data_IF_958090509885
#
_entry.id   IF_958090509885
#
_cell.length_a   1.000
_cell.length_b   1.000
_cell.length_c   1.000
_cell.angle_alpha   90.00
_cell.angle_beta   90.00
_cell.angle_gamma   90.00
#
_symmetry.space_group_name_H-M   'P 1'
#
loop_
_entity.id
_entity.type
_entity.pdbx_description
1 polymer ?
#
# COMPACT_ATOMS: atom_id res chain seq x y z
N UNK A 1 20.82 -25.93 58.50
CA UNK A 1 19.82 -25.89 57.76
C UNK A 1 19.29 -24.44 56.94
N UNK A 2 20.07 -23.97 56.11
CA UNK A 2 19.80 -22.77 55.40
C UNK A 2 20.50 -22.53 53.96
N UNK A 3 21.23 -24.04 53.36
CA UNK A 3 21.44 -24.13 52.48
C UNK A 3 20.71 -24.93 50.89
N UNK A 4 19.77 -25.15 51.45
CA UNK A 4 18.80 -26.15 50.66
C UNK A 4 17.92 -25.00 49.66
N UNK A 5 17.45 -23.90 50.52
CA UNK A 5 16.43 -23.45 49.82
C UNK A 5 16.75 -22.28 48.78
N UNK A 6 17.73 -22.30 48.59
CA UNK A 6 18.51 -21.57 47.52
C UNK A 6 18.47 -21.97 45.84
N UNK A 7 18.69 -23.32 45.80
CA UNK A 7 18.21 -24.21 44.86
C UNK A 7 17.67 -24.45 44.10
N UNK A 8 15.96 -24.08 44.60
CA UNK A 8 14.82 -24.61 44.09
C UNK A 8 14.21 -23.25 43.31
N UNK A 9 14.80 -22.17 43.63
CA UNK A 9 14.50 -20.81 43.13
C UNK A 9 14.58 -20.69 41.63
N UNK A 10 15.89 -21.58 41.19
CA UNK A 10 16.40 -20.97 39.53
C UNK A 10 15.67 -21.87 38.74
N UNK A 11 14.92 -22.76 38.93
CA UNK A 11 14.35 -24.16 37.81
C UNK A 11 12.99 -23.19 37.18
N UNK A 12 12.67 -22.45 37.31
CA UNK A 12 11.45 -21.51 37.15
C UNK A 12 11.50 -20.70 36.19
N UNK A 13 12.42 -20.40 35.77
CA UNK A 13 12.46 -19.12 35.00
C UNK A 13 13.30 -19.73 32.85
N UNK A 14 13.23 -20.62 32.83
CA UNK A 14 13.71 -21.68 31.89
C UNK A 14 12.28 -21.20 30.80
N UNK A 15 11.49 -20.39 30.91
CA UNK A 15 10.54 -20.27 29.43
C UNK A 15 11.37 -19.97 28.11
N UNK A 16 10.97 -21.58 27.92
CA UNK A 16 11.17 -22.12 26.58
C UNK A 16 10.14 -21.23 25.50
N UNK A 17 10.84 -20.25 24.79
CA UNK A 17 10.45 -19.59 24.08
C UNK A 17 10.68 -20.48 22.42
N UNK A 18 9.78 -21.10 22.53
CA UNK A 18 9.38 -21.64 21.27
C UNK A 18 9.36 -20.81 20.26
N UNK A 19 10.26 -20.70 19.62
CA UNK A 19 10.18 -19.90 18.19
C UNK A 19 9.88 -20.94 17.22
N UNK A 20 8.87 -21.04 16.92
CA UNK A 20 8.31 -21.56 16.18
C UNK A 20 8.92 -21.11 14.46
N UNK A 21 9.97 -21.36 13.83
CA UNK A 21 10.46 -21.12 12.63
C UNK A 21 9.38 -21.15 11.67
N UNK A 22 7.85 -20.23 11.57
CA UNK A 22 7.17 -20.00 10.71
C UNK A 22 7.96 -20.06 9.26
N UNK A 23 8.01 -20.81 7.91
CA UNK A 23 8.49 -20.53 7.01
C UNK A 23 7.92 -19.67 6.09
N UNK A 24 8.76 -18.19 5.70
CA UNK A 24 7.86 -17.34 5.47
C UNK A 24 8.01 -17.51 3.94
N UNK A 25 7.13 -17.23 2.94
CA UNK A 25 7.82 -16.97 1.96
C UNK A 25 7.29 -15.78 1.61
N UNK A 26 8.04 -14.52 0.55
CA UNK A 26 7.72 -13.28 -0.08
C UNK A 26 8.13 -13.76 -1.16
N UNK A 27 7.19 -12.67 -2.03
CA UNK A 27 7.45 -12.52 -3.45
C UNK A 27 7.33 -11.32 -3.77
N UNK A 28 7.45 -10.52 -4.56
CA UNK A 28 7.65 -9.03 -5.36
C UNK A 28 7.18 -9.24 -6.33
N UNK A 29 5.91 -8.24 -6.81
CA UNK A 29 5.59 -8.19 -7.87
C UNK A 29 5.54 -6.64 -8.29
N UNK A 30 5.63 -6.34 -9.63
CA UNK A 30 5.94 -4.85 -10.12
C UNK A 30 4.86 -4.46 -10.88
N UNK A 31 4.44 -3.69 -10.95
CA UNK A 31 3.23 -3.25 -11.86
C UNK A 31 3.22 -1.55 -12.32
N UNK A 32 3.30 -1.51 -13.61
CA UNK A 32 2.89 -0.62 -14.42
C UNK A 32 1.69 0.19 -14.72
N UNK A 33 1.15 1.21 -14.00
CA UNK A 33 -0.38 1.73 -14.36
C UNK A 33 -0.03 2.93 -15.28
N UNK A 34 -0.46 2.53 -16.87
CA UNK A 34 -0.64 3.54 -17.29
C UNK A 34 -1.81 4.47 -16.99
N UNK A 35 -2.03 5.77 -17.89
CA UNK A 35 -2.87 6.49 -17.72
C UNK A 35 -4.34 6.32 -18.42
N UNK A 36 -3.98 5.55 -19.25
CA UNK A 36 -5.13 4.54 -19.78
C UNK A 36 -6.05 4.11 -19.00
N UNK A 37 -5.49 3.56 -17.74
CA UNK A 37 -5.82 2.13 -17.46
C UNK A 37 -6.79 3.20 -15.82
N UNK A 38 -6.80 4.41 -15.57
CA UNK A 38 -7.67 4.51 -14.68
C UNK A 38 -8.68 5.06 -15.13
N UNK A 39 -10.17 4.82 -14.15
CA UNK A 39 -11.18 4.72 -14.58
C UNK A 39 -11.69 5.80 -13.12
N UNK A 40 -12.41 6.87 -13.63
CA UNK A 40 -12.86 7.99 -13.32
C UNK A 40 -13.95 7.30 -12.37
N UNK A 41 -14.47 7.56 -11.48
CA UNK A 41 -15.92 6.78 -10.68
C UNK A 41 -16.52 7.73 -9.56
N UNK A 42 -17.87 8.49 -10.13
CA UNK A 42 -18.52 9.09 -9.86
C UNK A 42 -18.84 8.58 -8.28
N UNK A 43 -19.24 8.83 -7.21
CA UNK A 43 -19.92 8.72 -6.26
C UNK A 43 -20.26 10.02 -5.73
N UNK A 44 -21.43 9.48 -4.68
CA UNK A 44 -21.91 10.69 -4.03
C UNK A 44 -21.10 10.89 -3.04
N UNK A 45 -20.43 12.25 -2.92
CA UNK A 45 -19.56 12.64 -1.83
C UNK A 45 -18.13 11.84 -1.98
N UNK A 46 -18.26 11.07 -3.29
CA UNK A 46 -16.66 10.57 -3.20
C UNK A 46 -15.88 10.29 -4.40
N UNK A 47 -15.41 11.26 -5.62
CA UNK A 47 -15.05 11.21 -6.33
C UNK A 47 -13.24 10.43 -6.61
N UNK A 48 -12.84 9.47 -7.23
CA UNK A 48 -11.91 9.37 -7.02
C UNK A 48 -11.88 8.22 -8.79
N UNK A 49 -10.13 8.23 -8.76
CA UNK A 49 -9.89 7.29 -10.30
C UNK A 49 -9.15 5.86 -9.61
N UNK A 50 -9.82 5.34 -10.06
CA UNK A 50 -9.62 3.73 -9.49
C UNK A 50 -8.89 2.64 -11.23
N UNK A 51 -8.20 1.95 -10.69
CA UNK A 51 -7.56 0.95 -11.83
C UNK A 51 -7.64 -0.22 -10.54
N UNK A 52 -8.21 -1.18 -11.20
CA UNK A 52 -8.08 -2.93 -11.02
C UNK A 52 -7.42 -3.64 -11.73
N UNK A 53 -6.79 -4.79 -10.70
CA UNK A 53 -5.77 -5.73 -11.65
C UNK A 53 -6.06 -6.71 -11.13
N UNK A 54 -6.34 -7.56 -11.94
CA UNK A 54 -5.96 -9.03 -11.63
C UNK A 54 -4.66 -9.04 -10.53
N UNK A 55 -5.13 -10.21 -9.11
CA UNK A 55 -3.99 -10.54 -8.72
C UNK A 55 -4.16 -11.83 -8.02
N UNK A 56 -3.76 -13.16 -8.69
CA UNK A 56 -4.42 -14.41 -8.40
C UNK A 56 -3.00 -14.93 -7.51
N UNK A 57 -2.23 -14.29 -6.96
CA UNK A 57 -0.70 -14.76 -6.14
C UNK A 57 -1.63 -14.04 -4.95
N UNK A 58 -2.71 -13.34 -4.65
CA UNK A 58 -3.43 -12.62 -3.39
C UNK A 58 -4.83 -13.79 -3.35
N UNK A 59 -4.39 -14.93 -2.89
CA UNK A 59 -5.48 -16.14 -2.44
C UNK A 59 -6.16 -16.40 -1.16
N UNK A 60 -7.00 -17.20 -0.75
CA UNK A 60 -7.46 -17.13 0.40
C UNK A 60 -6.44 -17.05 1.88
N UNK A 61 -5.68 -17.93 1.30
CA UNK A 61 -4.33 -18.01 2.54
C UNK A 61 -3.74 -16.97 2.44
N UNK A 62 -3.06 -16.02 1.78
CA UNK A 62 -2.46 -14.46 1.66
C UNK A 62 -3.57 -13.72 2.32
N UNK A 63 -4.75 -13.59 1.87
CA UNK A 63 -5.58 -12.82 2.54
C UNK A 63 -6.19 -12.83 4.21
N UNK A 64 -5.87 -14.05 4.68
CA UNK A 64 -6.46 -14.54 6.02
C UNK A 64 -5.33 -14.66 6.86
N UNK A 65 -3.86 -15.13 6.24
CA UNK A 65 -2.84 -15.79 7.12
C UNK A 65 -1.66 -14.99 6.72
N UNK A 66 -1.42 -13.94 5.51
CA UNK A 66 -0.38 -13.37 4.83
C UNK A 66 -0.72 -11.87 5.08
N UNK A 67 0.20 -11.51 4.36
CA UNK A 67 0.53 -9.63 4.64
C UNK A 67 0.87 -9.24 3.14
N UNK A 68 -0.15 -8.03 2.36
CA UNK A 68 0.24 -7.70 1.51
C UNK A 68 0.27 -6.23 1.94
N UNK A 69 1.81 -5.70 1.55
CA UNK A 69 2.35 -4.30 1.04
C UNK A 69 2.50 -3.92 0.34
N UNK A 70 2.00 -3.01 0.07
CA UNK A 70 2.49 -1.96 -1.63
C UNK A 70 3.11 -0.55 -1.11
N UNK A 71 3.76 -0.76 -2.23
CA UNK A 71 5.04 0.63 -2.21
C UNK A 71 4.61 1.63 -3.71
N UNK A 72 4.35 2.77 -3.91
CA UNK A 72 4.60 3.32 -5.07
C UNK A 72 6.32 3.32 -5.60
N UNK A 73 6.56 3.31 -6.70
CA UNK A 73 7.96 3.50 -6.85
C UNK A 73 8.21 4.91 -7.96
N UNK A 74 9.05 5.50 -8.01
CA UNK A 74 9.63 6.83 -7.64
C UNK A 74 10.93 6.83 -9.10
N UNK A 75 10.95 7.19 -9.84
CA UNK A 75 12.11 7.22 -10.69
C UNK A 75 12.66 6.01 -11.04
N UNK A 76 11.94 5.02 -11.22
CA UNK A 76 12.10 3.51 -11.81
C UNK A 76 13.28 3.47 -12.73
N UNK A 77 13.99 2.37 -12.37
CA UNK A 77 15.42 2.43 -12.91
C UNK A 77 16.33 3.63 -13.28
N UNK A 78 16.27 4.68 -12.29
CA UNK A 78 17.12 5.54 -12.37
C UNK A 78 18.15 4.90 -10.70
N UNK A 79 19.21 5.72 -10.95
CA UNK A 79 19.92 6.12 -9.41
C UNK A 79 19.37 6.29 -8.29
N UNK A 80 18.35 7.21 -8.74
CA UNK A 80 17.53 7.84 -7.45
C UNK A 80 16.28 7.14 -7.27
N UNK A 81 16.12 6.30 -7.74
CA UNK A 81 14.56 5.50 -7.24
C UNK A 81 14.78 5.11 -5.92
N UNK A 82 13.76 5.26 -5.41
CA UNK A 82 12.57 5.30 -4.20
C UNK A 82 11.27 4.62 -4.42
N UNK A 83 11.25 4.71 -2.85
CA UNK A 83 9.70 3.38 -2.94
C UNK A 83 9.09 4.17 -1.22
N UNK A 84 7.56 4.58 -1.69
CA UNK A 84 6.67 5.06 -0.77
C UNK A 84 5.56 4.15 -0.36
N UNK A 85 5.66 3.69 1.20
CA UNK A 85 4.43 2.67 1.32
C UNK A 85 3.12 3.29 0.77
N UNK A 86 2.18 2.70 0.92
CA UNK A 86 0.71 3.28 0.80
C UNK A 86 0.25 3.33 2.10
N UNK A 87 -0.96 4.38 2.07
CA UNK A 87 -1.07 5.48 1.51
C UNK A 87 -0.03 6.26 1.49
N UNK A 88 0.12 6.97 0.34
CA UNK A 88 0.54 7.75 -0.20
C UNK A 88 -0.30 9.40 -0.52
N UNK A 89 0.57 10.39 0.62
CA UNK A 89 -0.52 11.50 0.23
C UNK A 89 0.55 12.98 0.08
N UNK A 90 0.23 13.72 -0.89
CA UNK A 90 1.20 14.72 -2.08
C UNK A 90 0.23 15.76 -1.47
N UNK A 91 0.95 17.22 -0.93
CA UNK A 91 0.29 18.63 -1.84
C UNK A 91 1.38 18.79 -2.64
N UNK A 92 -0.19 19.67 -3.06
CA UNK A 92 0.50 19.88 -4.81
C UNK A 92 0.17 21.34 -4.90
N UNK A 93 1.06 22.13 -5.93
CA UNK A 93 0.54 23.58 -6.16
C UNK A 93 0.56 23.44 -7.80
N UNK A 94 -0.34 23.71 -8.41
CA UNK A 94 -0.53 24.06 -9.76
C UNK A 94 -0.87 25.60 -10.07
N UNK A 95 -0.80 26.30 -11.42
CA UNK A 95 -1.25 27.05 -11.89
C UNK A 95 -1.97 26.94 -13.07
N UNK A 96 -2.90 27.16 -12.71
CA UNK A 96 -3.89 26.82 -14.09
C UNK A 96 -4.64 28.37 -14.44
N UNK A 97 -4.87 28.62 -15.67
CA UNK A 97 -5.30 30.12 -16.07
C UNK A 97 -4.78 31.21 -15.17
N UNK A 98 -3.73 31.31 -14.48
CA UNK A 98 -2.96 32.32 -13.65
C UNK A 98 -3.18 32.31 -12.35
N UNK A 99 -4.19 31.40 -11.99
CA UNK A 99 -4.78 31.09 -10.94
C UNK A 99 -3.52 29.56 -9.96
N UNK A 100 -3.88 29.95 -8.81
CA UNK A 100 -2.36 29.38 -8.08
C UNK A 100 -3.83 28.25 -7.30
N UNK A 101 -3.74 26.95 -7.32
CA UNK A 101 -4.50 26.11 -6.90
C UNK A 101 -3.41 25.25 -5.90
N UNK A 102 -3.68 24.88 -5.05
CA UNK A 102 -3.26 24.02 -3.97
C UNK A 102 -3.83 22.95 -3.35
N UNK A 103 -3.79 21.80 -3.46
CA UNK A 103 -4.86 20.51 -3.36
C UNK A 103 -3.78 19.44 -2.70
N UNK A 104 -4.35 18.21 -2.70
CA UNK A 104 -4.03 17.38 -1.72
C UNK A 104 -4.23 15.75 -2.50
N UNK A 105 -3.14 15.37 -2.98
CA UNK A 105 -3.49 14.28 -3.97
C UNK A 105 -3.27 13.08 -2.78
N UNK A 106 -3.70 12.00 -3.03
CA UNK A 106 -3.81 10.76 -2.29
C UNK A 106 -3.92 9.12 -2.99
N UNK A 107 -2.65 8.96 -3.00
CA UNK A 107 -2.98 7.15 -3.44
C UNK A 107 -3.20 6.17 -2.37
N UNK A 108 -4.18 5.21 -2.88
CA UNK A 108 -4.10 4.24 -1.37
C UNK A 108 -4.49 2.94 -2.39
N UNK A 109 -4.51 1.67 -1.77
CA UNK A 109 -5.14 0.38 -2.28
C UNK A 109 -5.84 0.14 -1.74
N UNK A 110 -6.70 -0.57 -2.58
CA UNK A 110 -7.34 -2.08 -1.57
C UNK A 110 -7.23 -3.47 -2.30
N UNK A 111 -7.48 -4.34 -1.34
CA UNK A 111 -7.23 -5.80 -2.21
C UNK A 111 -8.69 -6.82 -1.51
N UNK A 112 -8.70 -8.26 -2.32
CA UNK A 112 -9.53 -9.05 -2.12
C UNK A 112 -8.62 -10.17 -2.54
N UNK A 113 -9.33 -11.09 -2.48
CA UNK A 113 -8.76 -12.78 -3.04
C UNK A 113 -8.86 -12.44 -4.81
N UNK A 114 -7.50 -12.56 -5.43
CA UNK A 114 -7.54 -12.93 -6.72
C UNK A 114 -7.44 -11.32 -7.59
N UNK A 115 -7.80 -9.98 -6.39
CA UNK A 115 -7.20 -8.64 -7.04
C UNK A 115 -7.02 -8.00 -5.86
N UNK A 116 -6.62 -6.61 -6.55
CA UNK A 116 -5.98 -5.65 -6.11
C UNK A 116 -6.36 -3.82 -6.70
N UNK A 117 -6.65 -3.09 -6.01
CA UNK A 117 -7.48 -1.85 -6.48
C UNK A 117 -6.51 -0.83 -6.04
N UNK A 118 -5.88 -0.04 -6.97
CA UNK A 118 -5.32 1.44 -6.53
C UNK A 118 -6.24 2.37 -6.70
N UNK A 119 -6.73 3.36 -5.83
CA UNK A 119 -7.42 4.54 -5.37
C UNK A 119 -6.60 5.94 -6.02
N UNK A 120 -6.51 6.74 -6.87
CA UNK A 120 -6.24 7.97 -6.74
C UNK A 120 -7.01 9.24 -6.64
N UNK A 121 -6.57 9.71 -5.19
CA UNK A 121 -7.97 11.19 -4.73
C UNK A 121 -7.33 12.30 -4.70
N UNK A 122 -8.63 13.43 -5.62
CA UNK A 122 -7.69 14.89 -5.29
C UNK A 122 -8.74 14.88 -4.09
N UNK A 123 -8.69 16.65 -3.56
CA UNK A 123 -8.79 17.26 -2.66
C UNK A 123 -10.58 18.07 -3.19
N UNK A 124 -11.56 17.85 -2.53
CA UNK A 124 -12.48 18.14 -2.87
C UNK A 124 -13.30 19.35 -4.07
N UNK A 125 -12.51 20.36 -3.77
CA UNK A 125 -12.69 21.61 -4.63
C UNK A 125 -12.11 21.57 -5.91
N UNK A 126 -11.26 20.24 -6.41
CA UNK A 126 -11.02 20.84 -7.39
C UNK A 126 -11.85 19.97 -8.61
N UNK A 127 -12.91 19.22 -7.71
CA UNK A 127 -13.92 17.80 -8.96
C UNK A 127 -14.98 19.21 -9.31
N UNK A 128 -15.35 20.08 -8.47
CA UNK A 128 -16.72 21.32 -8.45
C UNK A 128 -16.55 21.92 -9.55
N UNK A 129 -15.42 21.65 -10.08
CA UNK A 129 -15.37 22.97 -11.54
C UNK A 129 -15.11 21.87 -12.98
N UNK A 130 -15.87 20.73 -13.14
CA UNK A 130 -15.88 19.63 -14.18
C UNK A 130 -15.09 19.74 -14.85
N UNK A 131 -13.29 19.94 -14.44
CA UNK A 131 -12.21 19.38 -15.74
C UNK A 131 -11.86 19.00 -14.52
N UNK A 132 -11.91 17.87 -15.01
CA UNK A 132 -11.13 16.49 -14.70
C UNK A 132 -9.82 16.03 -15.38
N UNK A 133 -9.65 16.51 -16.42
CA UNK A 133 -8.55 16.10 -17.26
C UNK A 133 -7.06 16.86 -16.75
N UNK A 134 -7.18 17.97 -16.32
CA UNK A 134 -6.20 18.46 -15.39
C UNK A 134 -5.13 17.75 -14.36
N UNK A 135 -6.17 17.21 -13.84
CA UNK A 135 -5.96 15.99 -12.26
C UNK A 135 -6.00 14.93 -12.03
N UNK A 136 -6.37 14.52 -13.17
CA UNK A 136 -6.43 12.89 -13.86
C UNK A 136 -4.62 12.26 -13.28
N UNK A 137 -4.96 10.95 -12.60
CA UNK A 137 -3.56 11.07 -12.35
C UNK A 137 -2.67 10.35 -13.45
N UNK A 138 -1.30 10.34 -13.60
CA UNK A 138 -0.28 10.19 -14.67
C UNK A 138 -0.22 8.95 -14.05
N UNK A 139 0.81 8.20 -15.16
CA UNK A 139 1.19 6.75 -15.05
C UNK A 139 2.05 6.72 -13.68
N UNK A 140 1.74 5.43 -12.79
CA UNK A 140 2.50 5.49 -11.78
C UNK A 140 3.03 4.22 -11.96
N UNK A 141 4.32 3.77 -11.02
CA UNK A 141 4.68 2.28 -11.12
C UNK A 141 4.33 1.69 -9.69
N UNK A 142 4.29 0.89 -9.92
CA UNK A 142 4.02 0.10 -8.03
C UNK A 142 4.86 -1.23 -7.74
N UNK A 143 5.36 -1.31 -6.55
CA UNK A 143 5.86 -2.52 -6.19
C UNK A 143 4.90 -3.50 -5.00
N UNK A 144 4.33 -4.89 -4.84
CA UNK A 144 3.71 -5.34 -4.67
C UNK A 144 4.35 -6.50 -3.29
N UNK A 145 4.27 -6.47 -2.35
CA UNK A 145 4.93 -7.57 -1.70
C UNK A 145 4.23 -8.32 -1.38
N UNK A 146 4.28 -9.46 -1.38
CA UNK A 146 3.19 -10.73 -0.67
C UNK A 146 3.82 -11.04 -0.10
N UNK A 147 3.35 -11.81 1.36
CA UNK A 147 3.98 -12.21 2.20
C UNK A 147 3.43 -13.59 2.72
N UNK A 148 3.43 -14.78 2.52
CA UNK A 148 3.17 -15.94 3.30
C UNK A 148 3.62 -16.58 4.28
N UNK A 149 2.90 -16.55 5.41
CA UNK A 149 3.58 -17.73 6.26
C UNK A 149 3.01 -19.25 5.77
N UNK A 150 3.47 -19.87 6.60
CA UNK A 150 2.93 -21.50 6.72
C UNK A 150 3.29 -22.20 7.78
#
# INVERSE_FOLDING_TARGET
MKKVLFLLLCTALTGCSFHTISNVSQQTIDVHVRVSDWQYTNMIDNNYFRCVIDMPEITSHVFNQGEVQVYRVFNRNTADAFKHVLPDVFHQKEVLNGETFLYTTTVDCLYGIGWLEFNYRVSDFVYDNGNYGDFAPKAMDFSIVITKSY
#
